data_IF_773677332654
#
_entry.id   IF_773677332654
#
_cell.length_a   1.000
_cell.length_b   1.000
_cell.length_c   1.000
_cell.angle_alpha   90.00
_cell.angle_beta   90.00
_cell.angle_gamma   90.00
#
_symmetry.space_group_name_H-M   'P 1'
#
loop_
_entity.id
_entity.type
_entity.pdbx_description
1 polymer ?
#
# COMPACT_ATOMS: atom_id res chain seq x y z
N UNK A 1 3.73 -2.49 -7.60
CA UNK A 1 3.81 -4.12 -7.57
C UNK A 1 2.20 -4.46 -7.56
N UNK A 2 1.90 -5.67 -7.93
CA UNK A 2 0.79 -5.97 -8.10
C UNK A 2 0.29 -7.05 -7.22
N UNK A 3 -0.73 -7.55 -7.01
CA UNK A 3 -1.18 -8.86 -6.53
C UNK A 3 -2.33 -9.41 -7.33
N UNK A 4 -3.14 -10.69 -7.20
CA UNK A 4 -4.42 -11.15 -7.86
C UNK A 4 -5.29 -10.74 -6.41
N UNK A 5 -6.42 -10.40 -6.73
CA UNK A 5 -7.28 -10.25 -5.30
C UNK A 5 -8.22 -11.28 -5.42
N UNK A 6 -7.81 -12.60 -6.13
CA UNK A 6 -8.81 -14.41 -5.79
C UNK A 6 -10.38 -13.87 -6.55
N UNK A 7 -10.59 -12.72 -7.14
CA UNK A 7 -11.81 -12.10 -7.67
C UNK A 7 -11.96 -12.08 -9.22
N UNK A 8 -10.81 -12.05 -9.55
CA UNK A 8 -10.58 -12.09 -10.95
C UNK A 8 -9.94 -10.79 -11.24
N UNK A 9 -9.80 -9.68 -10.06
CA UNK A 9 -8.98 -8.13 -10.49
C UNK A 9 -7.79 -8.43 -9.70
N UNK A 10 -6.99 -7.36 -9.37
CA UNK A 10 -5.90 -6.87 -8.66
C UNK A 10 -5.84 -5.97 -7.85
N UNK A 11 -4.94 -5.97 -7.07
CA UNK A 11 -4.36 -5.09 -5.70
C UNK A 11 -3.08 -4.83 -6.34
N UNK A 12 -3.14 -3.19 -6.41
CA UNK A 12 -1.88 -2.58 -6.48
C UNK A 12 -1.25 -1.91 -5.77
N UNK A 13 0.22 -2.20 -5.43
CA UNK A 13 0.56 -0.94 -4.76
C UNK A 13 2.01 -0.14 -5.21
N UNK A 14 1.52 1.40 -5.12
CA UNK A 14 2.58 2.42 -5.27
C UNK A 14 3.52 3.50 -4.78
N UNK A 15 4.52 4.23 -5.17
CA UNK A 15 4.97 5.17 -4.64
C UNK A 15 4.71 6.15 -4.98
N UNK A 16 3.66 7.57 -4.24
CA UNK A 16 3.41 8.46 -4.94
C UNK A 16 4.05 10.08 -4.53
N UNK A 17 4.44 10.96 -5.63
CA UNK A 17 5.19 12.25 -4.71
C UNK A 17 3.95 13.12 -5.05
N UNK A 18 2.74 12.96 -4.97
CA UNK A 18 1.77 14.08 -5.55
C UNK A 18 1.75 14.80 -3.75
N UNK A 19 2.36 14.67 -2.67
CA UNK A 19 2.42 15.32 -1.35
C UNK A 19 4.26 16.10 -1.58
N UNK A 20 5.30 15.89 -2.57
CA UNK A 20 6.04 16.89 -2.07
C UNK A 20 7.22 15.07 -1.56
N UNK A 21 6.87 14.48 -0.96
CA UNK A 21 7.32 13.38 -0.65
C UNK A 21 7.11 11.83 -1.57
N UNK A 22 7.80 10.77 -0.89
CA UNK A 22 7.38 9.53 -1.58
C UNK A 22 6.54 8.43 -0.64
N UNK A 23 5.55 8.40 -0.72
CA UNK A 23 4.04 8.10 0.11
C UNK A 23 3.90 6.64 -0.58
N UNK A 24 3.33 5.24 0.59
CA UNK A 24 2.96 4.09 -0.21
C UNK A 24 1.57 4.30 -0.13
N UNK A 25 0.82 3.79 -1.47
CA UNK A 25 -1.04 4.13 -1.91
C UNK A 25 -1.13 2.75 -2.53
N UNK A 26 -2.52 2.44 -2.31
CA UNK A 26 -2.52 1.02 -2.71
C UNK A 26 -4.32 1.29 -3.89
N UNK A 27 -4.44 0.84 -4.49
CA UNK A 27 -6.07 0.26 -5.03
C UNK A 27 -6.46 -1.13 -5.34
N UNK A 28 -7.58 -0.92 -5.93
CA UNK A 28 -7.76 -2.17 -6.09
C UNK A 28 -8.77 -1.95 -7.64
N UNK A 29 -8.44 -2.80 -8.24
CA UNK A 29 -8.94 -2.87 -9.98
C UNK A 29 -9.91 -4.51 -10.20
N UNK A 30 -11.39 -4.22 -10.27
CA UNK A 30 -12.06 -5.51 -10.53
C UNK A 30 -11.70 -5.94 -11.88
N UNK A 31 -12.27 -7.04 -11.94
CA UNK A 31 -12.53 -7.82 -13.39
C UNK A 31 -12.75 -7.58 -14.90
N UNK A 32 -13.49 -6.04 -14.25
CA UNK A 32 -13.46 -5.61 -16.06
C UNK A 32 -12.73 -4.11 -15.91
N UNK A 33 -11.93 -4.25 -14.97
CA UNK A 33 -11.03 -2.58 -15.23
C UNK A 33 -11.42 -1.42 -13.94
N UNK A 34 -12.59 -1.72 -13.55
CA UNK A 34 -13.12 -0.52 -12.78
C UNK A 34 -12.37 -0.62 -11.46
N UNK A 35 -12.32 0.89 -10.91
CA UNK A 35 -11.94 0.64 -9.54
C UNK A 35 -12.50 0.79 -8.39
N UNK A 36 -12.29 -0.27 -7.72
CA UNK A 36 -13.41 -0.79 -6.35
C UNK A 36 -13.21 -0.05 -5.14
N UNK A 37 -11.67 0.47 -5.31
CA UNK A 37 -11.03 1.74 -4.10
C UNK A 37 -11.17 3.11 -4.86
N UNK A 38 -11.63 3.84 -3.78
CA UNK A 38 -11.50 5.44 -4.24
C UNK A 38 -10.43 5.69 -5.13
N UNK A 39 -10.84 6.90 -5.98
CA UNK A 39 -10.15 7.34 -6.87
C UNK A 39 -9.16 8.29 -6.53
N UNK A 40 -7.54 8.25 -6.94
CA UNK A 40 -6.69 8.57 -6.30
C UNK A 40 -6.02 7.05 -5.09
N UNK A 41 -6.54 5.91 -4.83
CA UNK A 41 -5.82 4.72 -4.14
C UNK A 41 -6.22 5.29 -2.60
N UNK A 42 -6.01 4.31 -1.96
CA UNK A 42 -5.93 4.25 0.11
C UNK A 42 -4.50 4.75 0.03
N UNK A 43 -4.51 5.98 1.12
CA UNK A 43 -3.12 5.62 1.96
C UNK A 43 -2.74 4.96 2.17
N UNK A 44 -1.58 3.54 2.27
CA UNK A 44 -0.96 2.70 2.99
C UNK A 44 -0.26 3.39 4.22
N UNK A 45 0.79 4.60 3.66
CA UNK A 45 1.77 4.86 5.16
C UNK A 45 1.88 6.28 4.17
N UNK A 46 1.94 7.63 4.74
CA UNK A 46 2.12 9.33 4.84
C UNK A 46 3.06 9.53 5.68
N UNK A 47 3.80 8.74 5.86
CA UNK A 47 4.73 9.24 7.32
C UNK A 47 5.61 9.95 7.10
N UNK A 48 6.68 10.79 7.66
CA UNK A 48 7.89 12.12 7.38
C UNK A 48 8.51 10.66 6.87
N UNK A 49 9.53 11.38 6.13
CA UNK A 49 10.25 10.54 4.87
C UNK A 49 9.99 9.77 4.06
N UNK A 50 11.09 8.90 3.62
CA UNK A 50 10.85 8.51 2.55
C UNK A 50 9.94 7.10 2.41
N UNK A 51 9.22 6.65 1.87
CA UNK A 51 8.95 5.33 1.99
C UNK A 51 9.61 4.83 0.27
N UNK A 52 10.08 3.47 0.40
CA UNK A 52 10.69 2.92 -0.12
C UNK A 52 10.80 1.21 -0.87
N UNK A 53 10.67 0.61 -1.55
CA UNK A 53 10.89 -0.65 -2.27
C UNK A 53 9.48 -1.67 -1.78
N UNK A 54 8.24 -0.65 -1.86
CA UNK A 54 7.10 -1.75 -1.94
C UNK A 54 7.01 -2.54 -1.94
N UNK A 55 6.93 -3.77 -1.94
CA UNK A 55 6.29 -5.07 -2.21
C UNK A 55 4.92 -5.42 -1.32
N UNK A 56 3.67 -6.74 -1.71
CA UNK A 56 2.68 -6.77 -1.46
C UNK A 56 2.33 -7.84 -2.14
N UNK A 57 1.88 -8.78 -0.68
CA UNK A 57 1.21 -10.47 -0.56
C UNK A 57 0.03 -10.05 -0.08
N UNK A 58 -0.77 -11.38 -0.86
CA UNK A 58 -2.40 -11.17 -1.00
C UNK A 58 -2.60 -11.47 0.90
N UNK A 59 -3.82 -10.99 1.40
CA UNK A 59 -3.84 -11.63 2.75
C UNK A 59 -4.61 -12.85 2.57
N UNK A 60 -5.21 -13.63 2.19
CA UNK A 60 -5.86 -14.73 1.92
C UNK A 60 -7.46 -14.83 2.00
N UNK A 61 -7.94 -13.63 2.11
CA UNK A 61 -8.95 -13.08 2.33
C UNK A 61 -9.58 -11.98 1.49
N UNK A 62 -9.23 -11.76 0.43
CA UNK A 62 -9.42 -11.04 -0.33
C UNK A 62 -8.98 -9.50 -0.15
N UNK A 63 -7.75 -9.32 0.86
CA UNK A 63 -6.88 -7.66 1.22
C UNK A 63 -6.07 -8.17 0.67
N UNK A 64 -5.08 -7.34 1.18
CA UNK A 64 -3.29 -7.31 0.97
C UNK A 64 -2.48 -6.99 2.54
N UNK A 65 -1.23 -7.70 2.35
CA UNK A 65 0.09 -7.04 3.23
C UNK A 65 0.64 -6.43 2.49
N UNK A 66 1.03 -4.93 2.74
CA UNK A 66 1.65 -4.10 1.81
C UNK A 66 3.11 -4.00 2.70
N UNK A 67 4.15 -4.15 2.25
CA UNK A 67 5.62 -3.72 3.34
C UNK A 67 6.31 -2.65 2.29
N UNK A 68 7.10 -1.99 3.39
CA UNK A 68 8.08 -0.95 2.26
C UNK A 68 9.42 -0.88 3.21
N UNK A 69 10.20 -0.14 2.89
CA UNK A 69 11.49 0.00 3.86
C UNK A 69 10.98 1.58 3.96
N UNK A 70 11.14 2.29 5.21
CA UNK A 70 10.85 3.24 5.77
C UNK A 70 11.77 4.21 6.37
N UNK A 71 12.26 5.76 6.31
CA UNK A 71 13.33 6.79 7.09
C UNK A 71 12.41 6.87 8.10
N UNK A 72 11.33 6.88 8.70
CA UNK A 72 10.84 7.82 9.63
C UNK A 72 11.31 7.37 11.18
N UNK A 73 11.66 6.16 11.23
CA UNK A 73 12.55 6.16 13.06
C UNK A 73 14.19 6.32 12.64
N UNK A 74 14.89 6.65 11.56
CA UNK A 74 16.56 6.35 11.84
C UNK A 74 16.84 7.24 10.65
N UNK A 75 15.65 8.16 9.75
CA UNK A 75 16.27 9.13 9.14
C UNK A 75 16.59 8.94 7.88
N UNK A 76 17.17 10.06 7.09
CA UNK A 76 16.96 9.79 5.50
C UNK A 76 17.81 8.83 4.84
N UNK A 77 18.74 8.15 5.49
CA UNK A 77 19.77 7.36 5.31
C UNK A 77 19.77 5.91 6.12
N UNK A 78 18.97 5.48 6.67
CA UNK A 78 18.64 4.29 7.47
C UNK A 78 17.52 4.16 7.33
N UNK A 79 16.63 2.79 6.89
CA UNK A 79 15.60 2.68 7.36
C UNK A 79 14.96 1.20 7.89
N UNK A 80 13.86 1.21 8.33
CA UNK A 80 13.32 -0.15 9.19
C UNK A 80 12.16 -0.59 7.73
N UNK A 81 11.87 -1.89 8.16
CA UNK A 81 10.52 -2.38 7.09
C UNK A 81 9.61 -2.23 8.23
N UNK A 82 8.65 -2.07 7.51
CA UNK A 82 7.20 -1.66 8.06
C UNK A 82 5.97 -2.46 7.29
N UNK A 83 5.12 -2.80 7.70
CA UNK A 83 4.01 -3.31 6.43
C UNK A 83 2.38 -3.04 7.44
N UNK A 84 1.52 -2.85 6.36
CA UNK A 84 0.11 -2.22 6.65
C UNK A 84 -0.41 -3.59 6.21
N UNK A 85 -1.59 -4.14 7.08
CA UNK A 85 -2.57 -4.82 5.84
C UNK A 85 -3.80 -3.92 5.69
N UNK A 86 -4.65 -4.37 4.60
CA UNK A 86 -5.82 -3.60 4.11
C UNK A 86 -6.77 -4.69 3.92
N UNK A 87 -8.28 -4.15 4.22
CA UNK A 87 -8.88 -4.93 4.02
C UNK A 87 -9.30 -5.25 2.51
N UNK A 88 -10.41 -5.99 1.89
CA UNK A 88 -10.67 -6.48 0.47
C UNK A 88 -11.42 -4.97 0.15
N UNK A 89 -11.84 -3.93 1.39
CA UNK A 89 -12.30 -2.56 1.14
C UNK A 89 -11.66 -1.44 1.01
N UNK A 90 -10.10 -2.09 1.43
CA UNK A 90 -8.87 -0.59 1.21
C UNK A 90 -8.87 -0.20 2.30
N UNK A 91 -9.36 -0.62 3.97
CA UNK A 91 -9.25 -0.30 5.02
C UNK A 91 -7.72 -0.66 5.59
N UNK A 92 -6.95 0.27 6.02
CA UNK A 92 -6.00 -0.19 6.84
C UNK A 92 -6.39 -1.13 8.29
N UNK A 93 -5.92 -2.09 8.49
CA UNK A 93 -6.02 -3.33 9.29
C UNK A 93 -5.39 -3.11 11.01
N UNK A 94 -3.94 -3.13 10.54
CA UNK A 94 -3.10 -2.72 11.53
C UNK A 94 -3.22 -1.40 11.94
N UNK A 95 -3.18 -0.96 13.53
CA UNK A 95 -2.76 0.55 13.93
C UNK A 95 -1.66 0.96 13.07
N UNK A 96 -1.90 2.41 13.36
CA UNK A 96 -0.31 3.28 12.68
C UNK A 96 0.27 3.31 13.94
N UNK A 97 1.53 3.07 14.22
CA UNK A 97 2.52 3.31 14.94
C UNK A 97 2.78 4.76 15.67
#
# INVERSE_FOLDING_TARGET
MLVADGAGGAIIAWRDDRNGNLDVYATRVGPSGDSLWPPCGVAVCTAAYVQGNVAIAPDGVGGAIVTWDDGRSLGEFASDIYAQRLSAAGQPLWAPD
#
